data_IF_767592833241
#
_entry.id   IF_767592833241
#
_cell.length_a   1.000
_cell.length_b   1.000
_cell.length_c   1.000
_cell.angle_alpha   90.00
_cell.angle_beta   90.00
_cell.angle_gamma   90.00
#
_symmetry.space_group_name_H-M   'P 1'
#
loop_
_entity.id
_entity.type
_entity.pdbx_description
1 polymer ?
#
# COMPACT_ATOMS: atom_id res chain seq x y z
N UNK A 1 55.41 68.29 42.91
CA UNK A 1 55.92 68.85 44.49
C UNK A 1 54.94 67.50 44.83
N UNK A 2 55.37 66.65 45.51
CA UNK A 2 54.72 65.58 46.72
C UNK A 2 52.99 65.35 46.24
N UNK A 3 53.01 63.74 46.43
CA UNK A 3 51.76 63.06 47.46
C UNK A 3 50.75 63.08 46.19
N UNK A 4 50.07 61.63 46.11
CA UNK A 4 49.71 60.51 46.69
C UNK A 4 48.98 59.39 45.93
N UNK A 5 48.62 58.03 45.88
CA UNK A 5 48.92 57.57 47.35
C UNK A 5 49.01 56.12 47.49
N UNK A 6 48.11 54.65 46.58
CA UNK A 6 48.63 53.48 47.08
C UNK A 6 48.00 52.64 45.76
N UNK A 7 48.47 51.79 45.72
CA UNK A 7 48.97 50.40 44.76
C UNK A 7 48.22 49.59 45.27
N UNK A 8 47.51 48.58 44.27
CA UNK A 8 46.30 47.49 44.19
C UNK A 8 44.92 47.39 45.09
N UNK A 9 44.45 47.32 42.95
CA UNK A 9 43.22 46.65 43.34
C UNK A 9 42.17 46.13 42.17
N UNK A 10 42.80 46.63 40.54
CA UNK A 10 42.26 46.13 39.40
C UNK A 10 42.87 44.79 38.90
N UNK A 11 42.35 43.63 39.06
CA UNK A 11 42.53 42.31 38.26
C UNK A 11 40.78 41.60 38.89
N UNK A 12 39.89 42.25 39.23
CA UNK A 12 38.87 41.00 39.41
C UNK A 12 37.32 42.02 38.59
N UNK A 13 37.59 42.14 37.71
CA UNK A 13 35.69 42.79 36.88
C UNK A 13 35.43 42.01 35.70
N UNK A 14 35.29 40.32 36.17
CA UNK A 14 34.81 39.68 35.02
C UNK A 14 34.03 38.40 36.20
N UNK A 15 32.62 38.69 36.48
CA UNK A 15 31.45 37.68 36.52
C UNK A 15 30.29 38.65 37.49
N UNK A 16 29.45 38.99 36.54
CA UNK A 16 28.02 39.40 36.15
C UNK A 16 27.35 38.06 35.89
N UNK A 17 26.88 37.21 36.54
CA UNK A 17 25.84 36.76 36.26
C UNK A 17 24.82 36.35 36.88
N UNK A 18 23.28 36.44 37.48
CA UNK A 18 22.75 36.27 38.74
C UNK A 18 21.98 34.76 38.50
N UNK A 19 22.46 33.54 39.23
CA UNK A 19 22.13 32.36 39.57
C UNK A 19 20.72 32.42 40.07
N UNK A 20 19.61 32.78 39.18
CA UNK A 20 18.66 32.34 40.10
C UNK A 20 18.20 30.81 40.40
N UNK A 21 17.87 30.38 41.42
CA UNK A 21 17.71 29.27 42.24
C UNK A 21 16.79 28.31 41.20
N UNK A 22 17.29 27.76 40.05
CA UNK A 22 15.94 26.68 39.58
C UNK A 22 15.26 25.60 40.14
N UNK A 23 15.71 25.12 41.11
CA UNK A 23 15.19 24.32 42.12
C UNK A 23 14.00 24.44 43.27
N UNK A 24 13.67 26.01 43.47
CA UNK A 24 11.89 25.99 43.69
C UNK A 24 11.00 26.04 42.80
N UNK A 25 11.20 26.42 41.74
CA UNK A 25 10.57 26.25 40.39
C UNK A 25 9.95 24.46 40.37
N UNK A 26 10.92 24.13 40.13
CA UNK A 26 10.70 22.41 39.84
C UNK A 26 9.96 22.06 41.26
N UNK A 27 10.13 22.44 42.32
CA UNK A 27 9.27 21.89 43.72
C UNK A 27 8.01 22.40 43.33
N UNK A 28 7.81 23.56 43.14
CA UNK A 28 6.53 24.86 42.92
C UNK A 28 5.39 23.80 41.88
N UNK A 29 6.32 23.42 40.58
CA UNK A 29 5.40 22.39 39.78
C UNK A 29 5.17 21.55 40.24
N UNK A 30 5.83 20.71 41.00
CA UNK A 30 5.48 19.46 41.31
C UNK A 30 4.38 19.72 42.32
N UNK A 31 4.37 20.08 43.09
CA UNK A 31 3.25 20.63 44.10
C UNK A 31 1.76 20.45 43.49
N UNK A 32 2.14 21.69 42.29
CA UNK A 32 0.89 21.64 41.33
C UNK A 32 0.21 20.08 40.53
N UNK A 33 1.06 19.67 40.04
CA UNK A 33 1.01 18.59 39.83
C UNK A 33 0.32 17.34 40.64
N UNK A 34 0.76 17.49 42.00
CA UNK A 34 -0.49 17.01 42.64
C UNK A 34 -1.96 17.17 43.08
N UNK A 35 -1.81 18.68 43.37
CA UNK A 35 -3.10 19.40 43.46
C UNK A 35 -3.79 19.08 42.62
N UNK A 36 -3.14 19.00 41.24
CA UNK A 36 -4.35 18.27 40.16
C UNK A 36 -4.69 16.91 39.72
N UNK A 37 -3.38 16.14 40.11
CA UNK A 37 -3.92 14.50 40.29
C UNK A 37 -5.02 14.39 41.39
N UNK A 38 -5.08 14.78 42.88
CA UNK A 38 -5.84 14.84 43.64
C UNK A 38 -7.12 15.71 43.44
N UNK A 39 -7.36 16.63 42.43
CA UNK A 39 -8.41 16.86 41.86
C UNK A 39 -9.14 15.92 40.99
N UNK A 40 -8.25 15.29 40.48
CA UNK A 40 -8.84 14.34 39.22
C UNK A 40 -9.45 13.45 40.19
N UNK A 41 -8.75 12.74 40.90
CA UNK A 41 -9.27 11.62 41.87
C UNK A 41 -10.83 11.21 42.08
N UNK A 42 -10.56 13.14 43.08
CA UNK A 42 -11.90 13.22 43.66
C UNK A 42 -13.31 13.03 42.52
N UNK A 43 -12.42 13.74 41.59
CA UNK A 43 -14.18 14.06 40.82
C UNK A 43 -14.53 12.39 39.99
N UNK A 44 -13.36 11.94 39.44
CA UNK A 44 -13.56 10.07 39.41
C UNK A 44 -14.43 9.62 40.35
N UNK A 45 -14.03 9.80 41.68
CA UNK A 45 -14.66 8.84 42.63
C UNK A 45 -16.20 9.25 42.91
N UNK A 46 -16.63 10.77 42.70
CA UNK A 46 -17.95 11.59 42.68
C UNK A 46 -18.70 10.94 41.71
N UNK A 47 -18.31 10.44 40.45
CA UNK A 47 -19.21 9.84 39.55
C UNK A 47 -19.26 8.23 39.24
N UNK A 48 -18.78 7.13 40.63
CA UNK A 48 -18.77 6.16 40.60
C UNK A 48 -19.84 5.27 41.83
N UNK A 49 -20.73 6.06 41.65
CA UNK A 49 -22.02 4.91 42.50
C UNK A 49 -23.22 4.75 41.46
N UNK A 50 -22.59 4.45 40.02
CA UNK A 50 -23.69 4.38 39.28
C UNK A 50 -23.56 2.40 39.06
N UNK A 51 -24.93 1.95 39.58
CA UNK A 51 -24.68 0.21 38.86
C UNK A 51 -24.83 -0.02 37.48
N UNK A 52 -23.33 0.05 37.10
CA UNK A 52 -22.66 -0.74 35.49
C UNK A 52 -23.02 -1.80 35.95
N UNK A 53 -24.37 -2.32 34.82
CA UNK A 53 -24.12 -3.77 34.97
C UNK A 53 -23.51 -3.98 33.43
N UNK A 54 -22.61 -4.95 33.48
CA UNK A 54 -21.67 -5.59 32.69
C UNK A 54 -21.71 -5.72 30.98
N UNK A 55 -22.22 -4.48 30.61
CA UNK A 55 -22.39 -4.31 29.40
C UNK A 55 -21.35 -5.16 28.06
N UNK A 56 -21.75 -5.90 27.64
CA UNK A 56 -20.80 -7.09 27.19
C UNK A 56 -19.79 -6.37 26.17
N UNK A 57 -18.26 -6.37 26.14
CA UNK A 57 -17.63 -5.80 25.86
C UNK A 57 -17.73 -5.42 24.22
N UNK A 58 -17.94 -4.57 23.95
CA UNK A 58 -18.33 -3.54 22.05
C UNK A 58 -16.89 -3.75 21.81
N UNK A 59 -17.02 -5.27 21.24
CA UNK A 59 -15.64 -5.02 20.37
C UNK A 59 -15.46 -4.06 19.49
N UNK A 60 -14.52 -3.26 19.35
CA UNK A 60 -14.36 -1.73 18.87
C UNK A 60 -13.36 -2.77 17.64
N UNK A 61 -13.87 -3.59 16.53
CA UNK A 61 -13.29 -4.22 15.72
C UNK A 61 -12.57 -2.65 14.39
N UNK A 62 -11.52 -3.88 14.33
CA UNK A 62 -10.58 -2.16 13.86
C UNK A 62 -10.27 -2.11 12.66
N UNK A 63 -10.49 -0.68 11.79
CA UNK A 63 -10.82 -0.92 10.48
C UNK A 63 -10.15 -2.08 9.15
N UNK A 64 -8.98 -2.83 10.14
CA UNK A 64 -8.28 -3.92 9.68
C UNK A 64 -9.08 -5.43 9.53
N UNK A 65 -10.00 -5.33 10.42
CA UNK A 65 -10.84 -6.43 10.43
C UNK A 65 -11.95 -6.67 9.99
N UNK A 66 -13.00 -5.65 9.65
CA UNK A 66 -14.06 -5.67 8.76
C UNK A 66 -13.59 -5.77 7.45
N UNK A 67 -12.63 -5.69 6.98
CA UNK A 67 -12.36 -5.81 5.59
C UNK A 67 -11.32 -7.75 5.63
N UNK A 68 -11.28 -7.86 6.86
CA UNK A 68 -10.35 -9.23 7.00
C UNK A 68 -12.12 -10.12 6.86
N UNK A 69 -12.88 -9.89 7.81
CA UNK A 69 -14.42 -10.76 7.70
C UNK A 69 -14.85 -10.96 6.73
N UNK A 70 -14.52 -9.95 5.82
CA UNK A 70 -15.31 -9.79 4.59
C UNK A 70 -14.72 -10.29 3.22
N UNK A 71 -13.43 -10.40 3.61
CA UNK A 71 -12.19 -10.87 2.02
C UNK A 71 -12.04 -12.57 2.64
N UNK A 72 -11.88 -12.90 4.47
CA UNK A 72 -11.44 -14.20 4.59
C UNK A 72 -12.95 -15.37 3.89
N UNK A 73 -13.87 -15.13 3.78
CA UNK A 73 -14.71 -16.54 3.27
C UNK A 73 -14.30 -16.76 1.81
N UNK A 74 -13.51 -16.09 0.80
CA UNK A 74 -13.64 -16.02 -0.16
C UNK A 74 -12.18 -16.71 -0.63
N UNK A 75 -11.16 -17.03 0.25
CA UNK A 75 -10.10 -17.51 0.37
C UNK A 75 -9.98 -19.10 0.85
N UNK A 76 -9.89 -19.68 -0.29
CA UNK A 76 -9.85 -20.82 -0.55
C UNK A 76 -7.90 -21.59 0.23
N UNK A 77 -8.14 -21.91 1.46
CA UNK A 77 -6.56 -22.22 2.42
C UNK A 77 -6.57 -23.45 2.05
N UNK A 78 -7.17 -24.17 1.47
CA UNK A 78 -7.08 -26.01 1.25
C UNK A 78 -6.14 -26.12 -0.12
N UNK A 79 -6.06 -24.83 -1.09
CA UNK A 79 -5.33 -24.82 -1.72
C UNK A 79 -3.68 -25.25 -1.86
N UNK A 80 -2.73 -26.01 -1.35
CA UNK A 80 -1.77 -25.89 -1.18
C UNK A 80 -0.94 -26.32 -2.57
N UNK A 81 -1.45 -26.15 -3.77
CA UNK A 81 -0.86 -26.32 -4.36
C UNK A 81 0.47 -25.43 -4.98
N UNK A 82 1.73 -25.90 -5.01
CA UNK A 82 3.40 -25.38 -4.45
C UNK A 82 3.69 -23.93 -5.28
N UNK A 83 2.58 -23.66 -6.37
CA UNK A 83 3.21 -22.60 -7.46
C UNK A 83 2.39 -21.48 -7.57
N UNK A 84 0.79 -20.97 -6.60
CA UNK A 84 0.39 -20.18 -6.42
C UNK A 84 -0.12 -19.52 -5.58
N UNK A 85 0.39 -18.34 -4.46
CA UNK A 85 -1.09 -18.27 -3.75
C UNK A 85 -2.37 -17.90 -3.99
N UNK A 86 -2.63 -18.11 -5.40
CA UNK A 86 -4.23 -17.07 -5.75
C UNK A 86 -4.63 -17.87 -6.78
N UNK A 87 -5.78 -18.11 -6.81
CA UNK A 87 -6.55 -18.73 -7.88
C UNK A 87 -7.31 -17.20 -8.96
N UNK A 88 -7.31 -17.58 -9.82
CA UNK A 88 -7.59 -16.67 -10.96
C UNK A 88 -9.54 -16.37 -10.37
N UNK A 89 -10.00 -17.85 -10.10
CA UNK A 89 -11.69 -17.70 -9.37
C UNK A 89 -11.28 -16.66 -8.08
N UNK A 90 -11.28 -16.51 -6.67
CA UNK A 90 -10.57 -15.64 -5.69
C UNK A 90 -10.60 -14.33 -6.28
N UNK A 91 -9.59 -14.21 -7.55
CA UNK A 91 -9.32 -13.09 -8.07
C UNK A 91 -10.44 -12.22 -8.31
N UNK A 92 -10.69 -13.01 -9.27
CA UNK A 92 -12.28 -12.57 -9.86
C UNK A 92 -13.02 -11.99 -9.21
N UNK A 93 -13.51 -13.42 -8.11
CA UNK A 93 -14.31 -12.66 -6.52
C UNK A 93 -14.26 -11.88 -5.69
N UNK A 94 -12.69 -11.53 -5.22
CA UNK A 94 -12.59 -10.63 -4.80
C UNK A 94 -12.99 -9.16 -5.88
N UNK A 95 -12.23 -9.13 -7.10
CA UNK A 95 -12.97 -7.60 -7.47
C UNK A 95 -14.44 -7.59 -7.80
N UNK A 96 -14.99 -8.66 -7.61
CA UNK A 96 -16.61 -8.54 -7.89
C UNK A 96 -17.17 -7.72 -6.16
N UNK A 97 -16.27 -8.29 -5.16
CA UNK A 97 -16.67 -7.69 -4.32
C UNK A 97 -16.40 -6.40 -3.81
N UNK A 98 -15.12 -5.96 -4.30
CA UNK A 98 -14.74 -4.58 -4.66
C UNK A 98 -15.85 -3.96 -5.85
N UNK A 99 -16.55 -4.45 -6.42
CA UNK A 99 -17.54 -3.76 -7.21
C UNK A 99 -16.54 -3.09 -8.51
N UNK A 100 -15.95 -4.09 -8.70
CA UNK A 100 -15.16 -3.78 -10.12
C UNK A 100 -16.35 -3.97 -11.21
N UNK A 101 -16.05 -2.91 -12.70
CA UNK A 101 -16.41 -3.24 -13.28
C UNK A 101 -16.01 -3.60 -14.79
N UNK A 102 -16.56 -4.66 -15.94
CA UNK A 102 -15.94 -4.83 -16.86
C UNK A 102 -14.75 -5.85 -16.96
N UNK A 103 -14.96 -6.67 -15.49
CA UNK A 103 -13.88 -8.02 -15.49
C UNK A 103 -13.81 -9.13 -16.69
N UNK A 104 -12.49 -9.18 -17.25
CA UNK A 104 -12.42 -10.02 -18.08
C UNK A 104 -10.90 -10.45 -17.63
N UNK A 105 -11.08 -11.95 -17.96
CA UNK A 105 -10.00 -12.55 -17.94
C UNK A 105 -9.71 -13.35 -18.97
N UNK A 106 -8.19 -13.48 -19.40
CA UNK A 106 -7.43 -13.67 -20.41
C UNK A 106 -6.52 -14.60 -19.97
N UNK A 107 -6.86 -16.35 -20.79
CA UNK A 107 -5.77 -17.26 -20.45
C UNK A 107 -4.47 -17.64 -21.35
N UNK A 108 -3.45 -16.51 -21.16
CA UNK A 108 -2.29 -16.68 -22.27
C UNK A 108 -1.16 -17.91 -21.83
N UNK A 109 -0.91 -18.90 -22.91
CA UNK A 109 -0.47 -19.86 -22.90
C UNK A 109 1.37 -18.93 -23.01
N UNK A 110 1.98 -19.71 -22.23
CA UNK A 110 3.68 -19.30 -22.11
C UNK A 110 4.20 -20.88 -22.62
N UNK A 111 4.77 -20.85 -23.80
CA UNK A 111 5.75 -22.09 -24.17
C UNK A 111 6.57 -22.16 -23.19
N UNK A 112 6.09 -23.81 -22.37
CA UNK A 112 7.56 -24.31 -21.60
C UNK A 112 7.07 -24.06 -20.22
N UNK A 113 6.22 -23.35 -19.20
CA UNK A 113 6.01 -22.85 -18.40
C UNK A 113 4.25 -23.01 -18.30
N UNK A 114 3.97 -22.73 -16.74
CA UNK A 114 2.43 -22.41 -15.97
C UNK A 114 1.91 -21.40 -16.75
N UNK A 115 0.73 -21.60 -17.30
CA UNK A 115 -0.14 -20.77 -18.01
C UNK A 115 -0.03 -19.24 -16.79
N UNK A 116 -0.32 -18.14 -17.68
CA UNK A 116 -0.33 -16.94 -17.30
C UNK A 116 -1.56 -16.71 -17.10
N UNK A 117 -2.48 -16.03 -16.61
CA UNK A 117 -3.43 -15.00 -16.42
C UNK A 117 -3.71 -13.79 -16.55
N UNK A 118 -4.51 -13.15 -17.39
CA UNK A 118 -4.09 -11.18 -17.54
C UNK A 118 -5.51 -10.68 -17.33
N UNK A 119 -5.92 -10.45 -16.17
CA UNK A 119 -6.98 -10.10 -15.74
C UNK A 119 -7.25 -8.51 -16.01
N UNK A 120 -8.45 -8.26 -16.65
CA UNK A 120 -8.16 -6.33 -16.81
C UNK A 120 -9.89 -6.26 -16.37
N UNK A 121 -9.49 -5.08 -15.93
CA UNK A 121 -10.93 -4.60 -14.59
C UNK A 121 -11.03 -3.31 -14.79
N UNK A 122 -12.15 -2.34 -14.62
CA UNK A 122 -12.18 -1.17 -14.51
C UNK A 122 -12.78 -0.84 -13.26
N UNK A 123 -12.24 0.40 -12.35
CA UNK A 123 -12.66 0.94 -11.51
C UNK A 123 -13.57 2.25 -11.87
N UNK A 124 -14.12 2.49 -10.97
CA UNK A 124 -15.38 3.29 -10.95
C UNK A 124 -14.41 5.10 -11.19
N UNK A 125 -12.95 5.20 -10.45
CA UNK A 125 -12.15 6.47 -10.66
C UNK A 125 -11.27 5.47 -9.84
N UNK A 126 -9.69 6.34 -9.83
CA UNK A 126 -8.97 6.13 -9.61
C UNK A 126 -8.45 5.84 -7.82
N UNK A 127 -9.29 6.25 -7.11
CA UNK A 127 -8.85 6.01 -5.41
C UNK A 127 -9.65 4.63 -5.41
N UNK A 128 -10.78 4.30 -6.02
CA UNK A 128 -11.59 2.71 -6.03
C UNK A 128 -10.84 1.68 -6.44
N UNK A 129 -9.96 2.45 -7.68
CA UNK A 129 -8.81 0.90 -8.23
C UNK A 129 -7.69 1.15 -7.40
N UNK A 130 -7.26 2.34 -6.74
CA UNK A 130 -6.32 1.72 -4.90
C UNK A 130 -6.90 1.10 -4.12
N UNK A 131 -8.04 1.03 -3.90
CA UNK A 131 -9.13 0.39 -3.03
C UNK A 131 -8.71 -1.05 -3.52
N UNK A 132 -9.19 -1.57 -4.14
CA UNK A 132 -8.73 -2.58 -5.09
C UNK A 132 -7.48 -3.24 -4.48
N UNK A 133 -6.58 -2.13 -5.27
CA UNK A 133 -5.26 -2.78 -4.88
C UNK A 133 -4.79 -3.42 -3.50
N UNK A 134 -5.15 -3.10 -2.99
CA UNK A 134 -5.24 -2.59 -1.37
C UNK A 134 -6.27 -3.93 -0.76
N UNK A 135 -6.96 -4.15 -1.22
CA UNK A 135 -8.07 -5.24 -0.81
C UNK A 135 -7.24 -6.60 -1.42
N UNK A 136 -6.53 -6.97 -2.88
CA UNK A 136 -6.16 -7.72 -2.79
C UNK A 136 -4.34 -8.03 -1.79
N UNK A 137 -3.84 -6.92 -1.85
CA UNK A 137 -2.91 -6.85 -1.01
C UNK A 137 -3.18 -7.40 0.43
N UNK A 138 -4.15 -7.31 0.74
CA UNK A 138 -4.75 -7.77 1.92
C UNK A 138 -5.16 -9.38 1.92
N UNK A 139 -5.78 -9.80 1.24
CA UNK A 139 -5.59 -11.20 0.85
C UNK A 139 -4.48 -12.01 0.70
N UNK A 140 -3.90 -11.81 -0.26
CA UNK A 140 -2.21 -12.07 0.03
C UNK A 140 -1.36 -12.30 0.95
N UNK A 141 -1.59 -10.87 1.53
CA UNK A 141 -0.92 -11.13 2.80
C UNK A 141 -1.97 -12.17 4.43
N UNK A 142 -2.98 -12.68 4.00
CA UNK A 142 -3.65 -13.68 4.55
C UNK A 142 -3.35 -14.90 4.29
N UNK A 143 -3.15 -15.44 3.25
CA UNK A 143 -2.90 -16.84 2.62
C UNK A 143 -1.07 -17.05 2.67
N UNK A 144 -0.47 -16.38 2.53
CA UNK A 144 0.61 -15.97 2.44
C UNK A 144 1.93 -16.00 3.74
N UNK A 145 2.63 -16.93 3.74
CA UNK A 145 4.09 -16.39 4.79
C UNK A 145 4.90 -15.38 4.46
N UNK A 146 5.63 -15.16 5.03
CA UNK A 146 7.09 -14.22 4.86
C UNK A 146 7.62 -14.01 4.03
N UNK A 147 7.71 -15.82 3.44
CA UNK A 147 8.98 -16.28 2.28
C UNK A 147 8.65 -16.16 0.94
N UNK A 148 7.79 -15.60 0.65
CA UNK A 148 6.78 -15.08 -0.92
C UNK A 148 7.44 -14.06 -1.56
N UNK A 149 7.90 -13.67 -2.43
CA UNK A 149 8.24 -12.57 -2.56
C UNK A 149 6.67 -11.62 -3.25
N UNK A 150 6.85 -9.86 -3.09
CA UNK A 150 5.77 -9.80 -2.54
C UNK A 150 5.35 -9.15 -4.23
N UNK A 151 4.01 -8.86 -3.88
CA UNK A 151 3.45 -8.48 -5.35
C UNK A 151 3.49 -7.40 -6.14
N UNK A 152 3.85 -7.06 -7.46
CA UNK A 152 4.75 -5.83 -7.66
C UNK A 152 3.68 -4.77 -8.27
N UNK A 153 3.42 -4.12 -7.65
CA UNK A 153 2.48 -2.98 -7.89
C UNK A 153 3.20 -1.76 -8.92
N UNK A 154 2.92 -1.16 -10.18
CA UNK A 154 3.21 -0.46 -10.82
C UNK A 154 1.76 0.51 -11.07
N UNK A 155 2.01 1.94 -11.10
CA UNK A 155 1.00 3.21 -11.58
C UNK A 155 1.36 3.83 -12.49
N UNK A 156 0.81 4.07 -13.70
CA UNK A 156 1.14 5.03 -14.73
C UNK A 156 -0.45 5.70 -15.29
N UNK A 157 -0.46 7.02 -14.88
CA UNK A 157 -1.38 8.05 -14.93
C UNK A 157 -2.31 7.29 -14.81
N UNK A 158 -3.67 6.95 -15.36
CA UNK A 158 -4.33 6.02 -15.10
C UNK A 158 -5.18 4.64 -15.64
N UNK A 159 -3.46 4.27 -15.25
CA UNK A 159 -3.36 2.82 -15.07
C UNK A 159 -2.52 2.07 -13.65
N UNK A 160 -3.41 0.76 -13.28
CA UNK A 160 -2.54 0.70 -12.14
C UNK A 160 -2.77 -0.78 -12.80
N UNK A 161 -1.22 -1.46 -12.65
CA UNK A 161 -0.47 -2.78 -12.63
C UNK A 161 -0.48 -3.66 -11.15
N UNK A 162 -1.03 -4.77 -11.07
CA UNK A 162 -0.69 -5.38 -9.70
C UNK A 162 -0.40 -7.04 -10.24
N UNK A 163 0.78 -7.29 -10.08
CA UNK A 163 1.34 -8.44 -10.84
C UNK A 163 1.80 -9.69 -9.70
N UNK A 164 0.85 -10.95 -10.00
CA UNK A 164 1.73 -11.69 -8.99
C UNK A 164 2.87 -12.43 -10.18
N UNK A 165 3.34 -13.64 -9.71
CA UNK A 165 4.10 -14.60 -10.44
C UNK A 165 3.44 -15.43 -11.94
N UNK A 166 2.11 -15.68 -11.78
CA UNK A 166 1.20 -16.49 -12.58
C UNK A 166 -0.04 -15.24 -13.17
N UNK A 167 -0.81 -14.45 -12.42
CA UNK A 167 -1.49 -13.70 -12.48
C UNK A 167 -1.20 -11.85 -12.78
N UNK A 168 -1.37 -11.31 -13.30
CA UNK A 168 -1.10 -9.86 -13.90
C UNK A 168 -2.69 -9.32 -13.71
N UNK A 169 -3.18 -8.68 -13.19
CA UNK A 169 -4.01 -7.73 -12.81
C UNK A 169 -4.22 -6.13 -13.56
N UNK A 170 -4.77 -5.42 -14.40
CA UNK A 170 -4.82 -4.29 -15.03
C UNK A 170 -5.73 -3.83 -14.56
N UNK A 171 -6.35 -2.87 -13.74
CA UNK A 171 -7.12 -1.84 -13.51
C UNK A 171 -7.08 -0.59 -13.95
N UNK A 172 -7.55 -0.29 -15.00
CA UNK A 172 -7.83 1.20 -15.95
C UNK A 172 -9.11 1.81 -16.05
N UNK A 173 -8.94 3.17 -15.74
CA UNK A 173 -10.39 3.78 -16.44
C UNK A 173 -10.66 3.56 -17.58
N UNK A 174 -12.16 3.60 -17.86
CA UNK A 174 -12.70 3.57 -19.10
C UNK A 174 -12.13 4.47 -20.08
N UNK A 175 -11.33 5.47 -20.03
CA UNK A 175 -10.79 6.62 -21.02
C UNK A 175 -9.23 5.57 -20.79
N UNK A 176 -8.43 4.84 -20.04
CA UNK A 176 -6.98 4.31 -20.47
C UNK A 176 -7.67 3.12 -20.86
N UNK A 177 -8.69 2.38 -20.84
CA UNK A 177 -8.99 0.94 -21.28
C UNK A 177 -9.07 0.87 -22.56
N UNK A 178 -10.47 2.14 -23.06
CA UNK A 178 -10.10 2.36 -24.52
C UNK A 178 -8.76 2.43 -25.26
N UNK A 179 -7.96 3.48 -24.81
CA UNK A 179 -6.84 4.18 -25.54
C UNK A 179 -5.59 3.06 -25.71
N UNK A 180 -5.51 2.19 -24.27
CA UNK A 180 -4.33 1.47 -24.73
C UNK A 180 -5.08 -0.32 -25.17
N UNK A 181 -6.64 -0.49 -25.25
CA UNK A 181 -6.74 -1.63 -25.88
C UNK A 181 -6.36 -2.78 -25.75
N UNK A 182 -5.61 -3.07 -24.52
CA UNK A 182 -5.51 -4.48 -24.03
C UNK A 182 -6.16 -5.50 -24.34
N UNK A 183 -7.42 -5.10 -24.54
CA UNK A 183 -8.18 -6.46 -24.94
C UNK A 183 -8.01 -7.08 -26.70
N UNK A 184 -7.64 -6.53 -26.89
CA UNK A 184 -7.56 -6.49 -28.26
C UNK A 184 -5.76 -7.57 -28.25
N UNK A 185 -5.11 -6.38 -28.05
CA UNK A 185 -3.36 -7.25 -27.48
C UNK A 185 -3.54 -8.58 -26.91
N UNK A 186 -3.99 -9.08 -25.88
CA UNK A 186 -4.16 -10.28 -25.62
C UNK A 186 -5.54 -10.88 -25.84
N UNK A 187 -6.25 -10.90 -26.14
CA UNK A 187 -7.65 -11.60 -26.49
C UNK A 187 -7.33 -12.22 -27.95
N UNK A 188 -6.72 -10.92 -29.38
CA UNK A 188 -6.30 -11.95 -30.18
C UNK A 188 -4.97 -13.15 -29.92
N UNK A 189 -5.62 -14.51 -29.79
CA UNK A 189 -4.60 -15.69 -29.67
C UNK A 189 -3.33 -15.43 -30.53
N UNK A 190 -2.33 -15.74 -29.33
CA UNK A 190 -0.86 -16.04 -30.23
C UNK A 190 -0.79 -16.80 -31.55
N UNK A 191 -1.17 -16.43 -32.74
CA UNK A 191 -1.18 -17.04 -34.41
C UNK A 191 0.70 -17.22 -33.82
N UNK A 192 0.83 -18.39 -33.50
CA UNK A 192 1.67 -18.80 -33.96
C UNK A 192 2.65 -18.78 -35.40
N UNK A 193 2.87 -17.41 -35.90
CA UNK A 193 2.99 -17.72 -37.44
C UNK A 193 4.70 -18.69 -36.92
N UNK A 194 4.23 -19.98 -37.75
CA UNK A 194 5.26 -20.47 -38.08
C UNK A 194 6.06 -19.96 -39.42
N UNK A 195 7.34 -19.90 -39.33
CA UNK A 195 8.00 -19.39 -39.68
C UNK A 195 7.59 -20.30 -41.48
N UNK A 196 7.43 -20.23 -42.12
CA UNK A 196 6.98 -20.36 -43.73
C UNK A 196 8.97 -19.65 -44.22
N UNK A 197 10.03 -20.80 -44.04
CA UNK A 197 11.35 -20.22 -44.29
C UNK A 197 11.24 -19.57 -45.27
N UNK A 198 11.13 -17.93 -45.06
CA UNK A 198 11.59 -17.32 -45.90
C UNK A 198 13.22 -17.26 -46.56
N UNK A 199 13.48 -18.64 -47.36
CA UNK A 199 14.60 -18.59 -48.13
C UNK A 199 15.80 -17.03 -48.20
N UNK A 200 16.24 -16.19 -47.12
CA UNK A 200 16.82 -15.33 -47.50
C UNK A 200 17.87 -15.07 -48.35
N UNK A 201 18.02 -16.44 -49.30
CA UNK A 201 19.27 -16.25 -50.09
C UNK A 201 19.35 -15.72 -51.77
N UNK A 202 17.98 -15.34 -51.75
CA UNK A 202 17.44 -14.60 -52.89
C UNK A 202 16.26 -13.34 -53.52
N UNK A 203 16.75 -12.15 -53.04
CA UNK A 203 16.17 -11.08 -52.90
C UNK A 203 15.71 -10.38 -54.44
N UNK A 204 15.42 -11.29 -55.20
CA UNK A 204 14.68 -10.29 -56.64
C UNK A 204 14.03 -9.36 -56.60
N UNK A 205 14.37 -8.64 -56.47
CA UNK A 205 14.10 -7.14 -56.51
C UNK A 205 13.49 -6.98 -57.92
N UNK A 206 12.05 -6.87 -58.75
CA UNK A 206 12.36 -6.38 -60.30
C UNK A 206 12.77 -5.00 -60.20
N UNK A 207 13.76 -5.10 -61.29
CA UNK A 207 13.82 -3.20 -62.08
C UNK A 207 12.85 -3.34 -62.38
N UNK A 208 12.61 -1.19 -62.19
CA UNK A 208 10.78 -0.59 -63.21
C UNK A 208 12.01 -0.61 -64.79
N UNK A 209 11.15 -0.84 -65.70
CA UNK A 209 11.59 -1.19 -66.88
C UNK A 209 11.28 0.51 -67.69
N UNK A 210 12.83 0.68 -67.92
CA UNK A 210 12.73 2.32 -68.54
C UNK A 210 12.53 2.17 -69.79
N UNK A 211 11.29 2.59 -70.58
CA UNK A 211 10.79 2.98 -71.70
C UNK A 211 12.01 4.15 -72.16
N UNK A 212 12.85 3.62 -73.08
CA UNK A 212 13.43 4.80 -74.12
C UNK A 212 12.28 5.03 -75.31
#
# INVERSE_FOLDING_TARGET
MLRHLTDKKDEKLWRSDESYPLEVEKQMDLERIREMQEYFEQYTEEYVEMDVEPEAPCKIVAKSDRLRERLEPLLNFEQGTLSSPFSVRETVDILRIERAEDIICIKVPVSGTHNRYVIICTPRNMRHGEAIVLALRKCFKLKTSRQVHPPKKTKVGRWLCYAFEDISIHIMTREARFKYDLESLWGIGWMETMEDEVDISSPTFPMPVINY
#
